data_IF_624645428101
#
_entry.id   IF_624645428101
#
_cell.length_a   1.000
_cell.length_b   1.000
_cell.length_c   1.000
_cell.angle_alpha   90.00
_cell.angle_beta   90.00
_cell.angle_gamma   90.00
#
_symmetry.space_group_name_H-M   'P 1'
#
loop_
_entity.id
_entity.type
_entity.pdbx_description
1 polymer ?
#
# COMPACT_ATOMS: atom_id res chain seq x y z
N UNK A 1 -28.03 0.73 29.04
CA UNK A 1 -29.18 0.82 28.29
C UNK A 1 -29.01 -0.54 27.18
N UNK A 2 -29.78 -1.72 27.17
CA UNK A 2 -29.25 -2.87 27.25
C UNK A 2 -29.79 -3.25 25.41
N UNK A 3 -28.78 -3.91 24.72
CA UNK A 3 -28.67 -4.70 23.18
C UNK A 3 -30.35 -4.50 22.80
N UNK A 4 -30.76 -4.35 21.92
CA UNK A 4 -31.82 -4.97 21.03
C UNK A 4 -31.06 -4.63 19.38
N UNK A 5 -30.62 -5.65 18.69
CA UNK A 5 -30.43 -5.98 17.51
C UNK A 5 -30.15 -7.36 17.45
N UNK A 6 -30.92 -8.08 17.60
CA UNK A 6 -31.06 -9.38 16.45
C UNK A 6 -32.36 -10.05 16.64
N UNK A 7 -33.38 -10.26 16.09
CA UNK A 7 -34.22 -11.05 16.44
C UNK A 7 -35.24 -10.50 14.76
N UNK A 8 -35.34 -11.72 13.92
CA UNK A 8 -36.50 -11.66 13.40
C UNK A 8 -35.83 -13.05 12.07
N UNK A 9 -36.42 -14.43 13.22
CA UNK A 9 -36.49 -15.84 12.29
C UNK A 9 -37.61 -15.49 11.15
N UNK A 10 -36.95 -15.70 9.78
CA UNK A 10 -37.75 -15.99 8.47
C UNK A 10 -37.43 -17.70 8.34
N UNK A 11 -38.49 -18.42 8.08
CA UNK A 11 -38.44 -19.67 7.57
C UNK A 11 -37.76 -19.92 6.29
N UNK A 12 -36.87 -21.09 6.22
CA UNK A 12 -36.49 -21.20 4.48
C UNK A 12 -37.84 -21.46 3.48
N UNK A 13 -37.70 -20.78 2.57
CA UNK A 13 -38.67 -21.36 1.79
C UNK A 13 -38.38 -21.98 0.19
N UNK A 14 -39.05 -23.37 0.25
CA UNK A 14 -38.53 -24.22 -0.44
C UNK A 14 -37.76 -23.48 -2.10
N UNK A 15 -36.52 -23.71 -2.27
CA UNK A 15 -36.12 -23.29 -3.69
C UNK A 15 -36.42 -24.95 -4.54
N UNK A 16 -37.22 -25.04 -5.32
CA UNK A 16 -37.69 -25.65 -6.46
C UNK A 16 -36.08 -26.34 -7.10
N UNK A 17 -36.25 -27.74 -6.93
CA UNK A 17 -35.15 -28.30 -7.73
C UNK A 17 -35.07 -28.55 -9.00
N UNK A 18 -34.61 -27.46 -9.86
CA UNK A 18 -34.26 -27.21 -11.36
C UNK A 18 -33.30 -28.48 -11.44
N UNK A 19 -33.68 -29.89 -11.83
CA UNK A 19 -33.31 -30.61 -12.33
C UNK A 19 -32.31 -30.82 -13.86
N UNK A 20 -31.10 -30.48 -13.22
CA UNK A 20 -30.18 -30.12 -14.45
C UNK A 20 -30.05 -31.11 -15.08
N UNK A 21 -30.04 -31.63 -16.86
CA UNK A 21 -29.56 -32.70 -17.08
C UNK A 21 -28.03 -32.50 -16.95
N UNK A 22 -27.27 -34.21 -17.13
CA UNK A 22 -25.77 -33.89 -17.09
C UNK A 22 -25.36 -34.00 -18.60
N UNK A 23 -24.60 -32.68 -18.69
CA UNK A 23 -24.20 -32.76 -19.96
C UNK A 23 -22.98 -33.87 -20.02
N UNK A 24 -23.47 -34.43 -21.38
CA UNK A 24 -22.45 -35.49 -22.08
C UNK A 24 -21.42 -34.81 -22.39
N UNK A 25 -20.03 -34.70 -21.48
CA UNK A 25 -18.71 -33.92 -21.37
C UNK A 25 -17.76 -35.24 -22.11
N UNK A 26 -18.19 -36.81 -22.41
CA UNK A 26 -17.50 -37.29 -23.27
C UNK A 26 -17.28 -37.40 -25.07
N UNK A 27 -18.64 -37.20 -25.37
CA UNK A 27 -18.49 -36.58 -26.78
C UNK A 27 -17.63 -35.35 -27.35
N UNK A 28 -17.43 -34.92 -26.11
CA UNK A 28 -16.71 -33.34 -26.96
C UNK A 28 -15.06 -33.55 -27.31
N UNK A 29 -14.57 -34.03 -26.36
CA UNK A 29 -13.37 -34.33 -26.15
C UNK A 29 -12.70 -35.42 -27.71
N UNK A 30 -13.29 -36.10 -27.86
CA UNK A 30 -13.48 -36.81 -28.92
C UNK A 30 -13.70 -35.82 -30.57
N UNK A 31 -14.39 -35.10 -30.68
CA UNK A 31 -14.24 -34.48 -31.85
C UNK A 31 -12.91 -33.47 -31.43
N UNK A 32 -13.01 -33.30 -30.47
CA UNK A 32 -11.78 -31.79 -30.04
C UNK A 32 -10.41 -32.70 -30.72
N UNK A 33 -10.26 -33.71 -30.18
CA UNK A 33 -8.99 -34.65 -30.48
C UNK A 33 -9.09 -34.86 -32.08
N UNK A 34 -10.41 -35.05 -32.61
CA UNK A 34 -9.96 -35.79 -34.23
C UNK A 34 -9.89 -34.15 -34.84
N UNK A 35 -10.00 -33.03 -33.85
CA UNK A 35 -9.93 -31.91 -34.97
C UNK A 35 -8.79 -30.98 -35.03
N UNK A 36 -7.92 -31.66 -34.12
CA UNK A 36 -6.59 -31.84 -34.05
C UNK A 36 -5.84 -32.57 -34.96
N UNK A 37 -6.08 -33.75 -34.77
CA UNK A 37 -5.23 -34.70 -35.81
C UNK A 37 -5.46 -34.27 -36.78
N UNK A 38 -6.94 -34.00 -37.74
CA UNK A 38 -7.00 -33.02 -38.75
C UNK A 38 -6.40 -32.13 -39.61
N UNK A 39 -5.96 -31.36 -38.54
CA UNK A 39 -5.06 -29.60 -38.77
C UNK A 39 -3.44 -30.42 -39.02
N UNK A 40 -2.83 -30.93 -38.54
CA UNK A 40 -1.60 -31.97 -38.24
C UNK A 40 -1.15 -32.32 -39.81
N UNK A 41 -2.05 -32.82 -40.80
CA UNK A 41 -1.31 -32.85 -41.51
C UNK A 41 -1.17 -31.90 -43.05
N UNK A 42 -1.28 -30.89 -43.06
CA UNK A 42 -0.68 -30.35 -44.05
C UNK A 42 0.05 -29.14 -43.75
N UNK A 43 1.35 -28.73 -43.98
CA UNK A 43 2.10 -28.17 -44.51
C UNK A 43 3.92 -28.42 -43.71
N UNK A 44 3.93 -29.21 -44.58
CA UNK A 44 5.58 -29.07 -44.44
C UNK A 44 6.31 -27.80 -45.16
N UNK A 45 6.72 -26.86 -44.44
CA UNK A 45 7.63 -26.17 -45.22
C UNK A 45 8.56 -26.20 -44.58
N UNK A 46 10.23 -26.16 -44.98
CA UNK A 46 11.11 -25.85 -44.65
C UNK A 46 11.48 -25.16 -43.16
N UNK A 47 11.50 -25.40 -41.73
CA UNK A 47 11.98 -24.28 -41.19
C UNK A 47 12.89 -23.91 -41.14
N UNK A 48 13.45 -22.97 -41.59
CA UNK A 48 14.70 -21.80 -41.63
C UNK A 48 14.00 -20.72 -41.12
N UNK A 49 14.47 -20.31 -39.83
CA UNK A 49 14.68 -19.15 -38.86
C UNK A 49 13.75 -18.37 -38.35
N UNK A 50 13.29 -19.22 -37.49
CA UNK A 50 12.25 -18.37 -36.55
C UNK A 50 12.73 -19.49 -34.85
N UNK A 51 13.69 -19.29 -34.52
CA UNK A 51 13.82 -19.41 -33.41
C UNK A 51 13.40 -18.43 -32.67
N UNK A 52 12.18 -18.25 -31.99
CA UNK A 52 11.79 -17.17 -31.48
C UNK A 52 12.72 -16.96 -30.42
N UNK A 53 13.14 -16.15 -30.13
CA UNK A 53 14.03 -15.87 -28.52
C UNK A 53 13.18 -16.01 -27.86
N UNK A 54 13.14 -16.57 -26.99
CA UNK A 54 12.93 -16.66 -26.00
C UNK A 54 13.44 -16.01 -24.94
N UNK A 55 12.89 -14.46 -25.04
CA UNK A 55 13.63 -13.52 -24.14
C UNK A 55 13.90 -14.93 -22.81
N UNK A 56 14.83 -15.13 -22.48
CA UNK A 56 15.21 -15.24 -20.99
C UNK A 56 15.04 -13.97 -20.38
N UNK A 57 14.15 -14.04 -19.44
CA UNK A 57 13.59 -12.58 -18.40
C UNK A 57 14.49 -12.81 -17.25
N UNK A 58 15.89 -12.49 -18.02
CA UNK A 58 16.76 -11.91 -16.76
C UNK A 58 16.39 -10.89 -15.83
N UNK A 59 16.39 -10.80 -14.65
CA UNK A 59 15.84 -9.82 -13.83
C UNK A 59 16.36 -8.57 -14.05
N UNK A 60 15.58 -7.51 -14.41
CA UNK A 60 16.00 -6.21 -14.90
C UNK A 60 16.34 -5.74 -13.38
N UNK A 61 17.62 -5.70 -13.10
CA UNK A 61 17.94 -4.78 -12.14
C UNK A 61 18.52 -3.45 -12.57
N UNK A 62 17.78 -2.38 -11.99
CA UNK A 62 18.09 -0.65 -11.92
C UNK A 62 19.10 -0.39 -10.84
N UNK A 63 19.96 0.04 -11.22
CA UNK A 63 20.87 0.59 -9.98
C UNK A 63 20.27 2.03 -10.03
N UNK A 64 20.09 2.29 -8.93
CA UNK A 64 19.47 3.60 -8.13
C UNK A 64 17.94 3.53 -7.99
N UNK A 65 17.56 2.81 -7.58
CA UNK A 65 15.56 2.65 -7.12
C UNK A 65 15.97 3.89 -5.70
N UNK A 66 14.78 4.03 -5.76
CA UNK A 66 13.93 4.69 -4.72
C UNK A 66 12.78 4.13 -4.03
N UNK A 67 13.15 3.50 -3.00
CA UNK A 67 12.18 3.03 -2.25
C UNK A 67 11.35 4.09 -1.50
N UNK A 68 10.27 3.95 -1.27
CA UNK A 68 9.13 4.76 -0.80
C UNK A 68 8.77 4.16 0.49
N UNK A 69 9.00 2.73 0.77
CA UNK A 69 8.23 2.14 1.52
C UNK A 69 9.70 1.40 2.30
N UNK A 70 10.30 1.99 3.47
CA UNK A 70 11.30 1.30 3.75
C UNK A 70 10.77 1.83 5.35
N UNK A 71 11.14 0.36 6.28
CA UNK A 71 10.91 0.84 7.88
C UNK A 71 12.26 0.88 8.51
N UNK A 72 12.32 1.85 9.75
CA UNK A 72 12.79 1.80 10.53
C UNK A 72 12.32 0.58 12.39
N UNK A 73 13.69 0.25 12.89
CA UNK A 73 13.12 -0.14 14.00
C UNK A 73 14.09 0.45 14.97
N UNK A 74 13.93 1.60 15.43
CA UNK A 74 14.99 1.97 16.39
C UNK A 74 15.42 1.56 17.96
N UNK A 75 15.96 0.84 18.35
CA UNK A 75 16.09 0.40 19.45
C UNK A 75 15.38 0.45 20.75
N UNK A 76 15.10 1.89 21.22
CA UNK A 76 14.47 2.43 21.86
C UNK A 76 12.75 2.24 22.12
N UNK A 77 12.33 2.34 20.65
CA UNK A 77 11.32 2.25 20.16
C UNK A 77 10.81 0.97 20.47
N UNK A 78 11.53 -0.48 20.09
CA UNK A 78 11.51 -1.50 19.95
C UNK A 78 10.95 -1.95 21.53
N UNK A 79 12.38 -1.37 22.33
CA UNK A 79 12.12 -1.45 24.13
C UNK A 79 10.86 -0.71 24.42
N UNK A 80 10.10 0.29 24.06
CA UNK A 80 8.90 0.56 24.27
C UNK A 80 7.44 0.00 24.22
N UNK A 81 7.54 -0.76 23.31
CA UNK A 81 6.55 -1.49 23.00
C UNK A 81 6.90 -2.67 22.36
N UNK A 82 7.52 -3.45 23.08
CA UNK A 82 7.85 -5.34 23.39
C UNK A 82 6.95 -5.74 24.07
N UNK A 83 5.73 -5.14 24.65
CA UNK A 83 4.52 -5.94 25.15
C UNK A 83 3.97 -5.85 24.75
N UNK A 84 3.72 -5.36 23.59
CA UNK A 84 2.70 -5.23 22.50
C UNK A 84 3.61 -6.22 21.34
N UNK A 85 4.31 -6.07 21.42
CA UNK A 85 5.01 -6.91 20.10
C UNK A 85 4.43 -8.15 20.63
N UNK A 86 5.01 -8.72 22.26
CA UNK A 86 4.92 -10.13 22.39
C UNK A 86 3.37 -10.79 22.27
N UNK A 87 1.94 -9.63 22.75
CA UNK A 87 0.89 -9.88 22.31
C UNK A 87 0.64 -9.79 20.85
N UNK A 88 1.41 -9.31 20.02
CA UNK A 88 1.10 -9.35 18.33
C UNK A 88 1.43 -10.35 18.02
N UNK A 89 2.17 -11.37 18.40
CA UNK A 89 3.53 -12.24 18.45
C UNK A 89 4.18 -11.82 16.64
N UNK A 90 4.25 -11.02 17.02
CA UNK A 90 5.37 -10.11 16.44
C UNK A 90 7.06 -10.29 16.86
N UNK A 91 7.58 -10.97 16.66
CA UNK A 91 9.23 -10.88 16.74
C UNK A 91 10.03 -9.82 15.63
N UNK A 92 10.52 -8.81 16.26
CA UNK A 92 11.55 -7.72 15.17
C UNK A 92 12.50 -8.50 14.70
N UNK A 93 13.04 -8.54 13.74
CA UNK A 93 14.41 -8.83 13.40
C UNK A 93 15.41 -7.73 14.08
N UNK A 94 16.79 -8.37 14.99
CA UNK A 94 17.55 -7.42 14.91
C UNK A 94 17.92 -6.29 14.11
N UNK A 95 17.83 -4.98 14.06
CA UNK A 95 17.55 -4.24 13.06
C UNK A 95 18.91 -3.09 13.83
N UNK A 96 19.66 -2.65 12.33
CA UNK A 96 20.82 -1.10 12.58
C UNK A 96 20.67 -0.54 11.36
N UNK A 97 21.48 0.68 11.07
CA UNK A 97 21.13 1.52 9.98
C UNK A 97 21.60 0.61 9.01
N UNK A 98 23.06 0.03 9.29
CA UNK A 98 23.86 -0.74 8.33
C UNK A 98 23.05 -1.92 7.85
N UNK A 99 22.15 -2.70 8.60
CA UNK A 99 21.75 -3.71 7.91
C UNK A 99 20.57 -2.91 6.49
N UNK A 100 19.76 -1.97 6.89
CA UNK A 100 19.19 -1.48 5.97
C UNK A 100 20.28 -1.00 4.98
N UNK A 101 21.18 -0.59 4.64
CA UNK A 101 22.30 -0.21 3.69
C UNK A 101 22.56 -1.12 3.30
N UNK A 102 23.24 -2.51 4.05
CA UNK A 102 23.59 -3.71 3.11
C UNK A 102 22.84 -3.91 2.23
N UNK A 103 21.31 -4.16 2.62
CA UNK A 103 20.22 -4.96 1.96
C UNK A 103 19.91 -3.87 0.98
N UNK A 104 20.12 -2.59 0.90
CA UNK A 104 20.09 -1.79 -0.03
C UNK A 104 20.94 -1.70 -1.38
N UNK A 105 22.36 -2.35 -0.75
CA UNK A 105 23.20 -1.97 -1.45
C UNK A 105 22.98 -3.31 -2.78
N UNK A 106 22.94 -4.75 -2.02
CA UNK A 106 22.60 -5.64 -2.50
C UNK A 106 21.47 -5.56 -3.59
N UNK A 107 20.63 -5.06 -3.37
CA UNK A 107 19.09 -4.77 -3.97
C UNK A 107 18.82 -3.35 -5.41
N UNK A 108 20.52 -3.04 -5.14
CA UNK A 108 20.65 -1.73 -6.03
C UNK A 108 19.50 -0.34 -5.90
N UNK A 109 18.93 -0.08 -4.55
CA UNK A 109 18.23 0.74 -3.88
C UNK A 109 19.13 2.10 -3.15
N UNK A 110 19.27 2.73 -4.15
CA UNK A 110 20.33 4.11 -3.84
C UNK A 110 19.48 5.04 -2.75
N UNK A 111 18.02 5.46 -2.06
CA UNK A 111 17.61 6.06 -1.30
C UNK A 111 16.49 5.11 -1.11
N UNK A 112 15.78 4.90 0.17
CA UNK A 112 14.81 4.26 1.06
C UNK A 112 14.65 5.86 1.93
N UNK A 113 12.78 5.18 1.61
CA UNK A 113 12.49 6.01 2.21
C UNK A 113 11.73 5.79 3.84
N UNK A 114 12.69 6.19 4.59
CA UNK A 114 11.89 5.84 6.22
C UNK A 114 11.08 6.16 6.64
N UNK A 115 10.08 4.62 7.07
CA UNK A 115 8.54 4.96 7.94
C UNK A 115 8.69 4.38 8.97
N UNK A 116 8.06 4.93 10.57
CA UNK A 116 7.97 3.69 11.19
C UNK A 116 7.27 2.89 11.25
N UNK A 117 7.67 1.55 11.64
CA UNK A 117 6.62 0.43 12.02
C UNK A 117 5.32 0.69 12.79
N UNK A 118 4.88 0.53 11.89
CA UNK A 118 3.48 1.04 12.61
C UNK A 118 2.33 0.03 13.71
N UNK A 119 2.58 -1.43 13.22
CA UNK A 119 1.85 -2.25 14.19
C UNK A 119 2.31 -2.14 15.65
N UNK A 120 3.57 -1.53 15.89
CA UNK A 120 3.94 -1.20 17.00
C UNK A 120 3.41 0.12 17.72
N UNK A 121 3.17 0.86 17.16
CA UNK A 121 2.49 2.17 17.77
C UNK A 121 1.21 2.10 18.28
N UNK A 122 0.35 1.90 17.19
CA UNK A 122 -1.31 1.81 16.99
C UNK A 122 -1.77 1.79 18.73
N UNK A 123 -1.39 0.64 19.20
CA UNK A 123 -2.05 0.38 20.73
C UNK A 123 -1.26 1.00 21.60
N UNK A 124 -0.43 1.85 21.69
CA UNK A 124 0.14 2.48 22.82
C UNK A 124 0.11 4.42 22.12
N UNK A 125 -0.28 4.20 20.66
CA UNK A 125 -0.38 5.85 20.52
C UNK A 125 -1.89 6.40 20.71
N UNK A 126 -2.88 5.31 20.40
CA UNK A 126 -3.89 5.72 20.04
C UNK A 126 -4.61 6.44 21.71
N UNK A 127 -4.38 6.80 22.60
CA UNK A 127 -4.63 6.91 23.66
C UNK A 127 -4.33 8.20 24.26
N UNK A 128 -4.08 9.26 23.15
CA UNK A 128 -3.27 10.87 23.36
C UNK A 128 -2.32 10.60 24.40
N UNK A 129 -1.59 9.65 24.90
CA UNK A 129 -0.89 10.16 25.93
C UNK A 129 0.45 10.94 25.44
N UNK A 130 1.36 10.95 26.43
CA UNK A 130 3.08 11.78 26.62
C UNK A 130 3.28 10.70 26.02
N UNK A 131 3.12 9.17 26.27
CA UNK A 131 4.32 7.99 25.56
C UNK A 131 3.71 8.40 24.18
N UNK A 132 2.97 8.46 23.72
CA UNK A 132 2.41 8.43 22.14
C UNK A 132 3.02 9.95 21.55
N UNK A 133 2.76 10.55 22.45
CA UNK A 133 3.43 11.74 21.68
C UNK A 133 5.53 12.44 21.80
N UNK A 134 5.25 11.38 22.99
CA UNK A 134 7.44 11.57 22.94
C UNK A 134 7.37 10.18 21.84
N UNK A 135 6.81 9.40 21.85
CA UNK A 135 7.71 8.04 20.68
C UNK A 135 7.34 8.48 19.24
N UNK A 136 6.37 9.63 19.03
CA UNK A 136 6.55 9.95 17.80
C UNK A 136 7.40 11.00 17.49
N UNK A 137 7.92 11.78 18.39
CA UNK A 137 9.08 12.93 18.30
C UNK A 137 10.24 12.00 18.82
N UNK A 138 10.37 11.58 19.14
CA UNK A 138 11.93 10.49 19.57
C UNK A 138 12.03 9.74 17.79
N UNK A 139 11.33 9.01 17.25
CA UNK A 139 11.15 8.13 15.85
C UNK A 139 11.55 8.97 14.79
N UNK A 140 11.23 11.00 15.03
CA UNK A 140 11.02 11.37 13.80
C UNK A 140 12.57 12.22 13.99
N UNK A 141 12.81 12.27 15.04
CA UNK A 141 14.52 12.65 15.52
C UNK A 141 15.32 11.75 15.64
N UNK A 142 15.36 10.85 15.48
CA UNK A 142 15.94 9.20 15.02
C UNK A 142 15.90 9.48 13.28
N UNK A 143 14.91 9.22 12.78
CA UNK A 143 14.99 8.93 11.39
C UNK A 143 15.24 10.24 10.87
N UNK A 144 15.38 11.35 11.01
CA UNK A 144 16.46 12.80 10.78
C UNK A 144 17.67 12.59 10.81
N UNK A 145 18.17 12.15 12.29
CA UNK A 145 19.56 11.63 12.19
C UNK A 145 20.10 11.13 11.40
N UNK A 146 18.89 10.12 11.02
CA UNK A 146 19.87 8.74 9.66
C UNK A 146 19.76 9.34 8.56
N UNK A 147 19.20 10.72 8.09
CA UNK A 147 19.02 11.24 6.99
C UNK A 147 20.44 11.81 7.11
N UNK A 148 20.73 12.39 8.15
CA UNK A 148 21.59 13.63 7.99
C UNK A 148 22.97 12.68 8.17
N UNK A 149 23.18 11.72 8.70
CA UNK A 149 24.28 10.53 9.16
C UNK A 149 24.63 10.31 7.72
N UNK A 150 23.93 9.49 6.50
CA UNK A 150 23.79 8.74 5.63
C UNK A 150 23.08 9.83 4.32
N UNK A 151 24.12 10.80 3.70
CA UNK A 151 23.37 11.69 2.72
C UNK A 151 23.10 10.97 1.58
N UNK A 152 21.85 11.56 1.09
CA UNK A 152 21.77 10.91 -0.29
C UNK A 152 21.35 8.99 0.14
N UNK A 153 21.03 8.68 1.10
CA UNK A 153 20.72 7.41 1.47
C UNK A 153 19.16 7.01 1.62
N UNK A 154 18.76 8.15 2.63
CA UNK A 154 17.52 7.98 3.32
C UNK A 154 17.13 9.40 3.18
N UNK A 155 15.42 8.73 2.86
CA UNK A 155 13.99 10.15 3.20
C UNK A 155 13.54 9.85 4.53
N UNK A 156 12.63 10.34 4.78
CA UNK A 156 11.97 9.75 5.53
C UNK A 156 10.52 10.98 6.08
N UNK A 157 9.24 9.72 6.17
CA UNK A 157 8.14 10.30 6.95
C UNK A 157 8.16 10.37 8.15
N UNK A 158 7.69 11.61 8.95
CA UNK A 158 7.50 11.44 9.67
C UNK A 158 6.20 11.06 10.65
N UNK A 159 6.21 10.01 11.84
CA UNK A 159 5.23 10.00 12.83
C UNK A 159 4.27 11.12 13.21
N UNK A 160 3.22 11.24 13.24
CA UNK A 160 1.94 11.67 13.99
C UNK A 160 1.57 11.51 14.99
N UNK A 161 0.85 12.09 16.13
CA UNK A 161 0.43 11.34 17.43
C UNK A 161 -0.88 11.30 17.51
N UNK A 162 -1.69 10.83 16.12
CA UNK A 162 -3.01 11.36 16.09
C UNK A 162 -3.46 9.95 16.61
N UNK A 163 -4.66 10.12 17.76
CA UNK A 163 -5.61 10.72 17.26
C UNK A 163 -5.73 12.25 18.20
N UNK A 164 -4.82 12.60 18.72
CA UNK A 164 -4.42 14.32 19.30
C UNK A 164 -4.29 14.93 18.37
N UNK A 165 -5.25 16.13 18.08
CA UNK A 165 -5.35 16.91 16.96
C UNK A 165 -4.11 17.78 17.01
N UNK A 166 -4.17 18.29 18.59
CA UNK A 166 -3.34 19.54 19.08
C UNK A 166 -2.01 19.34 18.88
N UNK A 167 -1.35 18.25 19.39
CA UNK A 167 -0.03 17.71 19.69
C UNK A 167 0.33 17.17 18.06
N UNK A 168 -0.75 17.09 17.46
CA UNK A 168 -0.54 16.41 15.62
C UNK A 168 0.25 17.79 14.78
N UNK A 169 -0.53 19.21 15.15
CA UNK A 169 -0.55 19.79 14.63
C UNK A 169 1.05 20.54 14.97
N UNK A 170 1.09 20.24 16.11
CA UNK A 170 2.93 20.98 16.54
C UNK A 170 3.85 19.95 15.93
N UNK A 171 3.10 18.42 15.93
CA UNK A 171 4.02 17.64 15.56
C UNK A 171 4.63 17.94 13.59
N UNK A 172 3.54 18.17 13.16
CA UNK A 172 3.59 18.33 11.55
C UNK A 172 4.60 19.86 11.85
N UNK A 173 4.01 21.30 12.08
CA UNK A 173 5.76 21.88 12.53
C UNK A 173 6.88 21.87 12.59
N UNK A 174 7.28 20.51 13.97
CA UNK A 174 8.26 20.05 13.94
C UNK A 174 8.95 19.33 13.08
N UNK A 175 8.32 18.40 12.30
CA UNK A 175 8.34 17.40 11.62
C UNK A 175 9.32 17.99 10.01
N UNK A 176 8.00 19.14 9.30
CA UNK A 176 8.20 19.45 8.21
C UNK A 176 9.33 20.71 8.23
N UNK A 177 9.20 21.34 9.26
CA UNK A 177 9.89 23.17 9.33
C UNK A 177 11.21 22.68 10.33
N UNK A 178 11.32 21.60 11.21
CA UNK A 178 12.24 21.61 11.76
C UNK A 178 13.43 20.75 11.24
N UNK A 179 12.94 19.39 11.22
CA UNK A 179 13.12 18.08 11.07
C UNK A 179 13.97 17.91 9.58
N UNK A 180 13.23 18.83 8.70
CA UNK A 180 12.70 18.70 6.94
C UNK A 180 12.50 17.57 6.75
N UNK A 181 11.57 16.65 7.05
CA UNK A 181 10.71 15.86 6.94
C UNK A 181 10.29 15.70 5.35
N UNK A 182 10.34 14.61 4.41
CA UNK A 182 9.87 14.58 3.35
C UNK A 182 8.40 14.49 3.23
N UNK A 183 7.76 13.88 3.96
CA UNK A 183 6.41 14.08 4.17
C UNK A 183 5.90 13.31 5.61
N UNK A 184 4.55 12.65 5.79
CA UNK A 184 4.27 12.25 7.26
C UNK A 184 3.87 10.89 6.71
N UNK A 185 3.96 10.02 7.70
CA UNK A 185 3.30 8.47 7.60
C UNK A 185 1.88 8.62 8.64
N UNK A 186 1.05 7.89 7.97
CA UNK A 186 -0.55 7.85 9.05
C UNK A 186 -0.53 6.23 8.53
N UNK A 187 -1.00 6.04 9.67
CA UNK A 187 -2.06 4.83 9.80
C UNK A 187 -3.13 4.70 9.27
N UNK A 188 -3.68 3.63 8.27
CA UNK A 188 -5.33 3.54 7.89
C UNK A 188 -6.15 4.05 8.46
N UNK A 189 -5.85 3.51 10.27
CA UNK A 189 -7.35 3.69 10.99
C UNK A 189 -6.30 4.06 12.56
N UNK A 190 -7.15 4.46 13.25
CA UNK A 190 -7.01 5.19 14.54
C UNK A 190 -7.93 4.42 15.51
N UNK A 191 -8.05 3.61 16.10
CA UNK A 191 -9.03 3.06 17.11
C UNK A 191 -10.35 2.83 16.13
N UNK A 192 -11.23 3.29 15.76
CA UNK A 192 -12.19 2.91 14.99
C UNK A 192 -12.67 4.04 14.16
N UNK A 193 -11.71 4.50 14.02
CA UNK A 193 -11.80 5.90 12.87
C UNK A 193 -10.83 5.68 11.56
N UNK A 194 -11.14 5.40 10.59
CA UNK A 194 -10.02 5.60 9.48
C UNK A 194 -9.89 6.74 9.23
N UNK A 195 -8.96 7.10 8.58
CA UNK A 195 -8.00 8.17 8.18
C UNK A 195 -9.05 9.35 7.32
N UNK A 196 -10.08 8.88 6.73
CA UNK A 196 -10.54 10.04 6.24
C UNK A 196 -11.87 10.64 7.19
N UNK A 197 -11.92 10.05 8.29
CA UNK A 197 -12.84 10.78 9.47
C UNK A 197 -12.66 12.21 9.78
N UNK A 198 -13.89 12.96 9.92
CA UNK A 198 -14.22 14.66 9.93
C UNK A 198 -12.94 14.83 11.18
N UNK A 199 -12.94 13.82 12.10
CA UNK A 199 -11.80 14.24 13.45
C UNK A 199 -10.36 14.00 12.87
N UNK A 200 -10.29 14.17 11.80
CA UNK A 200 -8.43 14.05 11.39
C UNK A 200 -8.28 15.22 10.73
N UNK A 201 -9.55 16.30 10.46
CA UNK A 201 -9.37 17.41 9.57
C UNK A 201 -8.52 18.44 9.71
N UNK A 202 -8.01 18.90 10.95
CA UNK A 202 -7.48 19.81 11.17
C UNK A 202 -5.85 19.12 11.09
N UNK A 203 -5.40 18.04 10.98
CA UNK A 203 -4.18 17.36 10.53
C UNK A 203 -4.28 17.54 8.61
N UNK A 204 -5.77 17.24 7.61
CA UNK A 204 -5.14 17.82 7.07
C UNK A 204 -5.33 19.02 6.03
N UNK A 205 -6.00 19.59 7.03
CA UNK A 205 -6.27 21.18 6.78
C UNK A 205 -4.48 21.97 6.86
N UNK A 206 -4.01 21.62 7.45
CA UNK A 206 -2.28 21.68 7.87
C UNK A 206 -1.45 21.30 6.68
N UNK A 207 -1.51 19.65 6.16
CA UNK A 207 -1.05 19.21 5.41
C UNK A 207 -1.15 19.47 3.98
N UNK A 208 -2.51 19.80 3.85
CA UNK A 208 -2.93 20.31 2.54
C UNK A 208 -2.48 22.11 2.94
N UNK A 209 -2.34 22.95 3.45
CA UNK A 209 -1.68 24.26 3.41
C UNK A 209 -0.21 24.09 2.98
N UNK A 210 0.39 23.24 3.20
CA UNK A 210 1.92 22.77 2.87
C UNK A 210 2.06 21.85 1.69
N UNK A 211 1.25 21.76 1.00
CA UNK A 211 1.06 21.03 -0.11
C UNK A 211 1.93 19.40 0.51
N UNK A 212 1.16 18.91 1.35
CA UNK A 212 2.35 17.81 1.79
C UNK A 212 2.18 16.48 1.51
N UNK A 213 3.17 15.46 1.05
CA UNK A 213 3.08 14.22 1.01
C UNK A 213 3.05 13.16 2.13
N UNK A 214 1.70 12.32 2.09
CA UNK A 214 1.36 11.38 3.16
C UNK A 214 1.42 10.14 2.75
N UNK A 215 2.46 9.35 3.31
CA UNK A 215 2.76 7.96 3.21
C UNK A 215 1.46 6.71 3.86
N UNK A 216 0.72 6.31 3.55
CA UNK A 216 -0.25 5.75 4.20
C UNK A 216 0.07 4.22 4.68
N UNK A 217 0.29 3.48 6.02
CA UNK A 217 0.63 2.36 6.12
C UNK A 217 -0.42 1.49 6.98
N UNK A 218 -1.11 0.30 6.58
CA UNK A 218 -2.38 -0.31 6.72
C UNK A 218 -2.05 -1.02 8.47
N UNK A 219 -3.24 -0.68 9.50
CA UNK A 219 -3.19 -0.52 10.41
C UNK A 219 -4.10 -2.28 10.66
N UNK A 220 -4.32 -2.77 12.10
CA UNK A 220 -5.76 -3.51 12.05
C UNK A 220 -7.00 -2.54 12.92
N UNK A 221 -7.82 -2.38 11.77
CA UNK A 221 -8.77 -1.29 12.65
C UNK A 221 -9.56 -2.28 13.72
N UNK A 222 -9.94 -1.70 15.33
CA UNK A 222 -10.45 -2.17 16.53
C UNK A 222 -11.34 -3.21 16.35
N UNK A 223 -12.45 -2.55 15.15
CA UNK A 223 -13.29 -3.74 15.23
C UNK A 223 -13.27 -5.58 14.87
N UNK A 224 -11.98 -5.75 13.92
CA UNK A 224 -11.68 -6.41 13.73
C UNK A 224 -10.22 -7.28 13.96
N UNK A 225 -9.96 -6.51 15.43
CA UNK A 225 -8.44 -7.53 16.47
C UNK A 225 -8.75 -8.60 16.29
N UNK A 226 -10.33 -8.91 16.83
CA UNK A 226 -10.41 -10.48 17.46
C UNK A 226 -10.95 -11.57 16.47
N UNK A 227 -11.10 -11.36 15.08
CA UNK A 227 -11.27 -11.88 13.96
C UNK A 227 -10.45 -13.37 13.81
N UNK A 228 -11.11 -14.80 13.89
CA UNK A 228 -10.26 -15.85 14.09
C UNK A 228 -9.04 -15.62 12.36
N UNK A 229 -8.15 -16.56 12.23
CA UNK A 229 -7.46 -16.41 11.12
C UNK A 229 -6.06 -15.86 10.85
N UNK A 230 -5.63 -15.60 9.84
CA UNK A 230 -4.37 -15.07 9.55
C UNK A 230 -4.80 -13.15 9.62
N UNK A 231 -4.95 -13.04 10.31
CA UNK A 231 -5.66 -11.72 10.57
C UNK A 231 -4.72 -10.39 9.74
N UNK A 232 -3.21 -10.60 9.93
CA UNK A 232 -2.23 -9.68 9.43
C UNK A 232 -1.93 -9.64 8.22
N UNK A 233 -2.75 -10.61 7.43
CA UNK A 233 -2.23 -10.68 5.67
C UNK A 233 -3.47 -10.01 5.25
N UNK A 234 -4.47 -10.43 5.50
CA UNK A 234 -6.25 -9.83 5.09
C UNK A 234 -6.50 -8.72 5.36
N UNK A 235 -6.59 -8.59 6.44
CA UNK A 235 -6.75 -7.19 7.28
C UNK A 235 -5.84 -5.86 7.21
N UNK A 236 -4.59 -5.66 6.84
CA UNK A 236 -3.77 -5.28 6.41
C UNK A 236 -4.57 -4.40 4.76
N UNK A 237 -4.42 -5.56 3.71
CA UNK A 237 -5.29 -4.87 3.17
C UNK A 237 -6.61 -4.55 2.58
N UNK A 238 -7.36 -5.00 3.29
CA UNK A 238 -9.13 -4.40 3.50
C UNK A 238 -8.79 -2.86 4.25
N UNK A 239 -7.89 -3.03 5.59
CA UNK A 239 -8.18 -1.84 5.89
C UNK A 239 -7.26 -0.49 5.47
N UNK A 240 -6.66 -0.98 4.17
CA UNK A 240 -5.78 0.29 3.31
C UNK A 240 -7.14 0.48 2.23
N UNK A 241 -7.97 -0.64 2.17
CA UNK A 241 -8.97 -0.41 0.97
C UNK A 241 -9.94 0.69 1.73
N UNK A 242 -10.42 0.12 2.54
CA UNK A 242 -11.34 1.21 4.17
C UNK A 242 -10.75 2.27 4.40
N UNK A 243 -10.01 2.83 4.42
CA UNK A 243 -8.65 4.13 4.48
C UNK A 243 -9.37 4.81 3.03
N UNK A 244 -9.05 4.51 2.08
CA UNK A 244 -9.22 4.96 0.77
C UNK A 244 -10.64 5.31 0.39
N UNK A 245 -11.64 4.46 0.87
CA UNK A 245 -13.11 4.62 0.75
C UNK A 245 -13.81 5.61 2.10
N UNK A 246 -12.86 5.09 3.10
CA UNK A 246 -13.47 6.53 4.21
C UNK A 246 -12.67 7.91 3.54
N UNK A 247 -11.96 8.35 2.82
CA UNK A 247 -11.42 9.64 2.21
C UNK A 247 -12.72 10.14 1.01
N UNK A 248 -12.55 8.97 0.34
CA UNK A 248 -13.75 8.95 -0.72
C UNK A 248 -15.27 9.53 -0.07
N UNK A 249 -15.34 8.97 0.93
CA UNK A 249 -16.84 8.91 1.43
C UNK A 249 -17.15 10.29 2.60
N UNK A 250 -16.17 11.03 2.86
CA UNK A 250 -16.43 12.29 4.01
C UNK A 250 -15.88 13.27 2.75
N UNK A 251 -14.87 12.84 1.81
CA UNK A 251 -14.52 14.11 0.42
C UNK A 251 -13.65 14.52 1.06
N UNK A 252 -13.01 13.81 1.99
CA UNK A 252 -11.80 14.58 2.36
C UNK A 252 -10.41 14.94 1.16
N UNK A 253 -10.78 14.08 -0.04
CA UNK A 253 -9.39 14.45 -0.60
C UNK A 253 -9.66 15.31 -1.77
N UNK A 254 -11.15 16.05 -1.88
CA UNK A 254 -11.89 16.91 -2.47
C UNK A 254 -11.65 18.33 -1.88
N UNK A 255 -11.84 18.09 -0.20
CA UNK A 255 -11.59 19.41 0.89
C UNK A 255 -10.17 19.63 0.71
N UNK A 256 -8.88 18.45 0.89
CA UNK A 256 -8.06 18.89 1.22
C UNK A 256 -7.06 18.72 -0.38
N UNK A 257 -7.19 19.26 -1.39
CA UNK A 257 -7.01 18.84 -2.73
C UNK A 257 -5.24 18.82 -3.37
N UNK A 258 -4.31 19.36 -2.48
CA UNK A 258 -2.72 19.79 -1.98
C UNK A 258 -2.23 18.65 -1.33
N UNK A 259 -3.09 17.66 -0.95
CA UNK A 259 -2.39 16.81 0.22
C UNK A 259 -1.88 15.31 -1.42
N UNK A 260 -0.85 15.07 -0.60
CA UNK A 260 -0.21 13.82 -1.97
C UNK A 260 -0.52 12.52 -1.57
N UNK A 261 -1.06 11.78 -1.59
CA UNK A 261 -1.63 10.44 -1.22
C UNK A 261 -0.85 9.13 -1.32
N UNK A 262 -0.08 8.46 -0.76
CA UNK A 262 0.92 7.33 -1.21
C UNK A 262 -0.08 6.09 -0.19
N UNK A 263 -0.47 5.30 -0.76
CA UNK A 263 -0.91 4.06 -0.72
C UNK A 263 -0.07 2.98 -0.80
N UNK A 264 0.53 2.36 0.66
CA UNK A 264 1.15 1.05 0.80
C UNK A 264 0.56 -0.31 0.16
N UNK A 265 1.52 -1.55 0.09
CA UNK A 265 0.93 -2.79 -0.69
C UNK A 265 0.36 -2.32 -1.96
N UNK A 266 0.11 -1.72 -2.66
CA UNK A 266 -0.03 -1.67 -4.18
C UNK A 266 -1.48 -0.99 -4.07
N UNK A 267 -2.56 -0.70 -2.89
CA UNK A 267 -3.65 0.08 -2.21
C UNK A 267 -4.21 -1.02 -1.93
N UNK A 268 -3.86 -2.21 -1.72
CA UNK A 268 -4.70 -3.55 -0.88
C UNK A 268 -5.50 -4.20 -1.53
N UNK A 269 -6.34 -4.45 -0.90
CA UNK A 269 -7.79 -4.73 -1.84
C UNK A 269 -8.41 -3.66 -2.82
N UNK A 270 -8.04 -2.27 -2.14
CA UNK A 270 -8.74 -1.06 -2.79
C UNK A 270 -8.68 -1.63 -4.81
N UNK A 271 -7.79 -1.81 -5.13
CA UNK A 271 -7.39 -1.65 -6.74
C UNK A 271 -8.20 -2.46 -7.22
N UNK A 272 -7.96 -4.19 -6.64
CA UNK A 272 -9.73 -4.88 -7.21
C UNK A 272 -10.65 -4.51 -7.21
N UNK A 273 -11.04 -3.77 -6.41
CA UNK A 273 -12.41 -3.09 -5.80
C UNK A 273 -13.17 -1.83 -6.49
N UNK A 274 -11.79 -1.24 -7.19
CA UNK A 274 -11.88 0.26 -7.69
C UNK A 274 -12.85 0.30 -9.05
N UNK A 275 -12.95 -0.28 -9.79
CA UNK A 275 -14.04 -0.32 -10.74
C UNK A 275 -15.28 -0.33 -9.82
N UNK A 276 -15.73 -1.57 -9.04
CA UNK A 276 -16.95 -1.55 -8.87
C UNK A 276 -16.92 0.39 -7.54
N UNK A 277 -16.48 0.51 -6.77
CA UNK A 277 -16.40 1.70 -6.55
C UNK A 277 -16.97 3.13 -7.15
N UNK A 278 -16.20 2.92 -8.36
CA UNK A 278 -16.31 3.85 -9.19
C UNK A 278 -17.88 4.05 -9.72
N UNK A 279 -18.43 2.54 -9.90
CA UNK A 279 -19.69 2.46 -10.29
C UNK A 279 -20.69 2.51 -9.30
N UNK A 280 -20.29 2.04 -8.32
CA UNK A 280 -21.45 2.16 -7.56
C UNK A 280 -21.35 3.23 -6.44
N UNK A 281 -21.11 4.59 -6.24
CA UNK A 281 -20.66 5.32 -5.56
C UNK A 281 -21.97 6.39 -5.57
N UNK A 282 -22.27 6.42 -4.37
CA UNK A 282 -23.84 6.55 -4.07
C UNK A 282 -23.91 8.09 -4.63
N UNK A 283 -25.25 8.67 -5.12
CA UNK A 283 -25.11 9.97 -5.68
C UNK A 283 -25.85 10.86 -4.78
N UNK A 284 -26.17 10.60 -3.45
CA UNK A 284 -26.49 11.77 -2.67
C UNK A 284 -25.32 12.13 -1.73
N UNK A 285 -23.86 11.15 -2.62
CA UNK A 285 -22.53 11.88 -1.88
C UNK A 285 -21.76 12.36 -3.27
N UNK A 286 -22.37 12.60 -3.62
CA UNK A 286 -21.44 13.21 -5.31
C UNK A 286 -21.40 14.53 -5.09
N UNK A 287 -21.54 15.17 -3.83
CA UNK A 287 -21.05 16.71 -3.40
C UNK A 287 -19.78 16.47 -2.24
N UNK A 288 -19.83 14.95 -2.18
CA UNK A 288 -17.94 14.75 -1.66
C UNK A 288 -17.03 14.52 -2.55
N UNK A 289 -16.88 14.30 -3.85
CA UNK A 289 -16.29 14.17 -4.81
C UNK A 289 -16.69 15.21 -5.84
N UNK A 290 -17.39 16.34 -6.01
CA UNK A 290 -17.41 17.03 -7.13
C UNK A 290 -16.51 17.23 -8.87
N UNK A 291 -15.54 16.95 -8.67
CA UNK A 291 -15.07 16.28 -9.86
C UNK A 291 -15.26 14.61 -10.46
N UNK A 292 -15.99 13.92 -9.88
CA UNK A 292 -16.04 12.75 -9.77
C UNK A 292 -14.94 12.07 -9.08
N UNK A 293 -15.33 10.23 -8.57
CA UNK A 293 -14.38 9.53 -7.93
C UNK A 293 -13.36 9.39 -8.80
N UNK A 294 -13.89 8.56 -10.13
CA UNK A 294 -12.21 8.64 -10.98
C UNK A 294 -11.39 9.73 -11.17
N UNK A 295 -11.74 10.67 -11.08
CA UNK A 295 -11.01 11.98 -10.31
C UNK A 295 -10.13 11.77 -9.49
N UNK A 296 -10.60 11.58 -8.37
CA UNK A 296 -9.88 11.67 -6.96
C UNK A 296 -9.34 10.13 -6.93
N UNK A 297 -9.54 9.32 -7.12
CA UNK A 297 -8.85 8.01 -7.38
C UNK A 297 -7.53 8.08 -8.13
N UNK A 298 -7.96 8.81 -9.63
CA UNK A 298 -6.49 8.56 -10.15
C UNK A 298 -5.50 10.00 -9.99
N UNK A 299 -5.66 10.39 -8.53
CA UNK A 299 -4.77 11.42 -8.01
C UNK A 299 -3.94 10.59 -6.95
N UNK A 300 -4.07 8.86 -6.56
CA UNK A 300 -3.52 8.64 -5.41
C UNK A 300 -2.60 7.84 -6.08
N UNK A 301 -1.48 7.58 -5.28
CA UNK A 301 0.06 7.13 -5.58
C UNK A 301 -0.19 5.93 -4.90
N UNK A 302 0.34 4.51 -5.63
CA UNK A 302 0.15 3.98 -4.56
C UNK A 302 1.84 3.51 -5.04
N UNK A 303 2.22 2.34 -3.65
CA UNK A 303 3.87 1.42 -3.87
C UNK A 303 3.61 -0.07 -4.44
N UNK A 304 4.91 -0.25 -4.83
CA UNK A 304 4.44 -1.98 -5.12
C UNK A 304 4.55 -2.76 -3.78
N UNK A 305 5.11 -2.63 -2.98
CA UNK A 305 5.17 -3.51 -1.79
C UNK A 305 4.13 -4.32 -1.91
N UNK A 306 4.51 -5.93 -2.07
CA UNK A 306 3.31 -6.87 -2.19
C UNK A 306 2.83 -7.33 -3.74
N UNK A 307 3.21 -6.36 -4.59
CA UNK A 307 2.54 -6.63 -5.46
C UNK A 307 3.51 -7.41 -6.52
N UNK A 308 4.01 -8.44 -6.12
CA UNK A 308 4.97 -9.73 -6.77
C UNK A 308 4.63 -10.36 -7.87
N UNK A 309 3.04 -10.32 -7.76
CA UNK A 309 2.36 -11.02 -9.30
C UNK A 309 1.72 -10.38 -9.80
N UNK A 310 1.38 -10.72 -11.28
CA UNK A 310 0.73 -10.30 -12.39
C UNK A 310 -0.74 -9.29 -12.46
N UNK A 311 -1.76 -10.71 -11.52
CA UNK A 311 -2.81 -10.01 -11.09
C UNK A 311 -2.94 -8.74 -10.35
N UNK A 312 -1.91 -8.92 -9.74
CA UNK A 312 -1.71 -7.27 -8.58
C UNK A 312 -1.61 -5.61 -9.40
N UNK A 313 -0.41 -6.22 -9.96
CA UNK A 313 0.33 -5.02 -10.72
C UNK A 313 -0.84 -4.84 -11.88
N UNK A 314 -1.76 -5.75 -12.70
CA UNK A 314 -2.33 -5.36 -13.33
C UNK A 314 -3.60 -4.73 -12.90
N UNK A 315 -4.01 -4.43 -11.84
CA UNK A 315 -5.28 -4.27 -11.12
C UNK A 315 -4.86 -2.86 -10.52
N UNK A 316 -3.65 -2.37 -10.54
CA UNK A 316 -2.81 -1.26 -10.05
C UNK A 316 -2.40 -0.22 -11.10
N UNK A 317 -2.38 -1.11 -12.58
CA UNK A 317 -1.96 -0.20 -13.82
C UNK A 317 -3.26 0.24 -14.13
N UNK A 318 -4.70 -0.47 -14.31
CA UNK A 318 -6.14 -0.55 -14.56
C UNK A 318 -6.69 0.59 -13.31
N UNK A 319 -5.76 0.97 -12.32
CA UNK A 319 -6.86 1.97 -11.36
C UNK A 319 -6.30 3.36 -12.00
N UNK A 320 -4.98 3.44 -11.83
CA UNK A 320 -4.21 4.57 -11.74
C UNK A 320 -2.74 4.74 -13.06
N UNK A 321 -2.84 5.95 -13.53
CA UNK A 321 -1.75 5.97 -14.14
C UNK A 321 -0.78 5.57 -13.33
N UNK A 322 0.57 4.87 -14.67
CA UNK A 322 1.81 4.67 -14.11
C UNK A 322 2.76 5.68 -13.49
N UNK A 323 2.49 6.95 -13.81
CA UNK A 323 3.03 7.99 -13.31
C UNK A 323 2.79 8.31 -11.72
N UNK A 324 1.73 7.86 -11.03
CA UNK A 324 1.18 7.34 -9.69
C UNK A 324 1.74 5.77 -9.20
N UNK A 325 2.58 5.51 -9.76
CA UNK A 325 2.95 3.85 -9.30
C UNK A 325 4.47 4.45 -8.79
N UNK A 326 5.18 3.85 -7.69
CA UNK A 326 6.40 4.27 -7.22
C UNK A 326 7.05 2.72 -6.84
N UNK A 327 7.99 1.94 -6.78
CA UNK A 327 8.66 1.33 -6.35
C UNK A 327 8.61 1.58 -4.58
N UNK A 328 8.32 0.20 -4.02
CA UNK A 328 8.35 -0.37 -2.26
C UNK A 328 8.60 -1.22 -2.24
N UNK A 329 8.78 -1.49 -0.97
CA UNK A 329 9.66 -3.07 -0.69
C UNK A 329 8.95 -4.03 0.37
N UNK A 330 8.54 -2.70 1.39
CA UNK A 330 8.20 -3.24 2.82
C UNK A 330 9.45 -3.99 3.51
N UNK A 331 11.05 -3.19 2.68
CA UNK A 331 11.95 -3.80 3.85
C UNK A 331 12.33 -2.87 5.08
N UNK A 332 13.14 -3.30 6.67
CA UNK A 332 12.88 -4.83 6.55
C UNK A 332 12.25 -6.22 6.88
N UNK A 333 11.03 -6.00 6.88
CA UNK A 333 10.08 -6.67 7.55
C UNK A 333 9.96 -7.81 5.79
N UNK A 334 9.71 -7.51 4.77
CA UNK A 334 10.48 -8.45 3.60
C UNK A 334 11.96 -8.39 3.12
N UNK A 335 12.68 -9.27 2.61
CA UNK A 335 13.84 -8.95 2.17
C UNK A 335 12.89 -8.53 0.39
N UNK A 336 14.26 -7.70 -0.40
CA UNK A 336 13.87 -7.05 -1.34
C UNK A 336 13.72 -8.44 -2.51
N UNK A 337 14.18 -9.88 -2.29
CA UNK A 337 14.13 -10.91 -2.96
C UNK A 337 13.45 -11.54 -3.29
N UNK A 338 11.89 -11.13 -2.29
CA UNK A 338 10.49 -11.15 -2.22
C UNK A 338 9.56 -10.82 -2.97
N UNK A 339 10.03 -9.17 -3.38
CA UNK A 339 9.61 -8.72 -3.74
C UNK A 339 9.03 -7.98 -5.16
N UNK A 340 11.26 -8.07 -5.56
CA UNK A 340 11.34 -7.33 -6.46
C UNK A 340 11.25 -8.46 -7.86
N UNK A 341 11.59 -9.35 -8.00
CA UNK A 341 11.28 -10.08 -9.03
C UNK A 341 10.39 -10.50 -9.94
N UNK A 342 8.87 -9.77 -9.25
CA UNK A 342 7.55 -9.75 -9.43
C UNK A 342 7.82 -8.52 -10.76
N UNK A 343 7.79 -8.04 -10.20
CA UNK A 343 8.17 -5.88 -10.73
C UNK A 343 8.85 -6.20 -12.08
N UNK A 344 9.96 -6.83 -11.92
CA UNK A 344 11.15 -6.84 -12.80
C UNK A 344 11.13 -7.92 -14.19
N UNK A 345 10.38 -8.57 -13.92
CA UNK A 345 9.73 -9.72 -15.18
C UNK A 345 8.48 -9.26 -15.41
N UNK A 346 7.57 -8.17 -15.05
CA UNK A 346 6.07 -8.22 -15.35
C UNK A 346 5.90 -7.26 -16.74
N UNK A 347 5.53 -8.07 -17.57
CA UNK A 347 5.49 -7.56 -19.06
C UNK A 347 4.31 -6.24 -19.29
N UNK A 348 3.60 -5.97 -18.50
CA UNK A 348 2.55 -5.14 -18.90
C UNK A 348 3.45 -3.12 -18.71
N UNK A 349 4.48 -3.10 -18.51
CA UNK A 349 5.30 -2.04 -18.24
C UNK A 349 6.24 -2.35 -18.97
N UNK A 350 6.41 -0.92 -20.32
CA UNK A 350 7.67 -0.60 -20.79
C UNK A 350 8.71 -0.55 -20.22
N UNK A 351 9.60 -0.42 -21.15
CA UNK A 351 10.69 0.11 -20.37
C UNK A 351 11.03 1.93 -19.81
N UNK A 352 10.38 2.64 -20.39
CA UNK A 352 10.05 3.41 -19.62
C UNK A 352 9.05 3.70 -18.43
N UNK A 353 8.45 3.12 -18.23
CA UNK A 353 7.43 2.78 -17.21
C UNK A 353 7.94 2.76 -15.95
N UNK A 354 8.98 1.04 -16.33
CA UNK A 354 9.54 0.49 -15.41
C UNK A 354 10.63 1.67 -15.04
N UNK A 355 11.41 2.23 -15.61
CA UNK A 355 11.89 3.18 -14.92
C UNK A 355 11.38 4.53 -14.69
N UNK A 356 10.35 4.87 -14.75
CA UNK A 356 9.59 6.11 -13.81
C UNK A 356 9.26 5.37 -12.77
N UNK A 357 8.56 3.96 -12.17
CA UNK A 357 8.31 3.36 -11.08
C UNK A 357 9.40 3.34 -10.33
N UNK A 358 10.72 2.96 -10.74
CA UNK A 358 11.76 2.37 -10.02
C UNK A 358 12.55 3.64 -9.45
N UNK A 359 11.88 4.55 -10.32
CA UNK A 359 12.69 5.76 -9.79
C UNK A 359 11.96 7.31 -10.35
N UNK A 360 11.47 7.45 -11.16
CA UNK A 360 11.45 9.32 -12.32
C UNK A 360 10.06 9.38 -11.55
N UNK A 361 8.94 8.33 -11.17
CA UNK A 361 7.73 9.25 -9.99
C UNK A 361 8.38 9.75 -8.47
N UNK A 362 8.93 8.94 -7.95
CA UNK A 362 9.31 9.27 -6.85
C UNK A 362 10.37 10.63 -6.57
N UNK A 363 11.41 10.90 -7.53
CA UNK A 363 11.87 11.98 -7.90
C UNK A 363 11.07 13.06 -8.21
N UNK A 364 10.01 12.97 -8.88
CA UNK A 364 8.87 13.98 -9.24
C UNK A 364 8.36 15.06 -8.13
N UNK A 365 7.59 13.53 -6.82
CA UNK A 365 7.27 14.01 -5.83
C UNK A 365 8.03 14.33 -4.12
N UNK A 366 9.52 13.61 -4.61
CA UNK A 366 10.41 14.42 -3.47
C UNK A 366 11.65 14.77 -4.37
N UNK A 367 11.57 16.19 -4.79
CA UNK A 367 13.33 16.78 -5.78
C UNK A 367 14.19 16.81 -4.73
N UNK A 368 14.09 16.74 -3.47
CA UNK A 368 15.57 16.20 -3.04
C UNK A 368 16.03 14.94 -3.16
N UNK A 369 15.36 14.04 -3.81
CA UNK A 369 15.87 12.74 -4.04
C UNK A 369 16.85 12.70 -5.01
N UNK A 370 16.26 13.82 -5.98
CA UNK A 370 16.98 13.61 -7.43
C UNK A 370 18.73 13.42 -7.10
N UNK A 371 19.66 12.63 -7.83
CA UNK A 371 21.35 12.40 -6.72
C UNK A 371 21.53 12.43 -8.48
#
# INVERSE_FOLDING_TARGET
MRNRFCKSHETPQEFAKATIAPLDVGASRRKFLKALAAAGASTMLPASGLLGQSTSGGSRVIPGRIDVHHHLFPPFYIAAVQDELRASGFTPRPWTPATSLDMMDKAGVAVAMLSPVQRLVMDSMSDRSEKSRSLARQNNEYAAQLVRDHPGRFGNFAALPLPDPDASLKEIAYALDTLKADGIALWTSYMDKWVGDPAFWPAYEELNRRNAVVFYHPARASCCRNLPGQSGILEYDIDTARAIDSLLWNGTLSKFPNVRHIFSHSGGAFTVLAARIMDDFPKNRADKVPNGVEYEIKKLYFDTAHASKMPALDALKDTVPVSQIMYGSDAPIRNYDLTDPGLDVYPGFSESEWRAINRGNAERLFPRLKV
#
